data_IF_462404600543
#
_entry.id   IF_462404600543
#
_cell.length_a   1.000
_cell.length_b   1.000
_cell.length_c   1.000
_cell.angle_alpha   90.00
_cell.angle_beta   90.00
_cell.angle_gamma   90.00
#
_symmetry.space_group_name_H-M   'P 1'
#
loop_
_entity.id
_entity.type
_entity.pdbx_description
1 polymer ?
#
# COMPACT_ATOMS: atom_id res chain seq x y z
N UNK A 1 -13.97 5.51 -3.00
CA UNK A 1 -14.73 5.27 -2.32
C UNK A 1 -14.25 5.13 -1.15
N UNK A 2 -14.86 5.45 0.08
CA UNK A 2 -14.38 5.76 1.56
C UNK A 2 -14.62 4.14 2.04
N UNK A 3 -14.01 3.95 2.15
CA UNK A 3 -13.55 2.62 3.48
C UNK A 3 -12.70 2.27 4.58
N UNK A 4 -12.87 1.86 5.42
CA UNK A 4 -12.22 1.69 6.54
C UNK A 4 -11.84 0.42 6.73
N UNK A 5 -10.35 0.01 6.80
CA UNK A 5 -9.96 -1.22 7.29
C UNK A 5 -8.79 -1.24 8.08
N UNK A 6 -8.70 -2.55 8.93
CA UNK A 6 -7.42 -3.00 10.00
C UNK A 6 -5.95 -2.84 9.04
N UNK A 7 -5.12 -2.30 9.21
CA UNK A 7 -3.80 -2.44 8.66
C UNK A 7 -2.75 -2.12 10.07
N UNK A 8 -1.80 -2.88 9.27
CA UNK A 8 -0.36 -3.42 10.45
C UNK A 8 0.02 -1.76 9.97
N UNK A 9 0.48 -1.45 11.24
CA UNK A 9 0.86 0.06 11.40
C UNK A 9 2.69 -0.25 10.96
N UNK A 10 3.41 -1.49 11.40
CA UNK A 10 4.49 -1.65 10.89
C UNK A 10 5.18 -2.04 9.76
N UNK A 11 4.20 -2.59 8.84
CA UNK A 11 4.03 -3.08 7.70
C UNK A 11 3.88 -1.67 6.94
N UNK A 12 3.16 -0.61 6.93
CA UNK A 12 2.90 0.38 6.41
C UNK A 12 3.81 1.42 6.51
N UNK A 13 4.74 1.74 7.86
CA UNK A 13 5.46 2.21 8.05
C UNK A 13 7.08 1.69 7.27
N UNK A 14 7.45 0.59 7.03
CA UNK A 14 8.39 0.18 6.51
C UNK A 14 8.04 -0.23 4.69
N UNK A 15 6.87 0.26 4.13
CA UNK A 15 6.16 0.37 3.11
C UNK A 15 6.23 1.75 2.75
N UNK A 16 6.01 2.72 3.59
CA UNK A 16 6.29 4.26 3.37
C UNK A 16 7.87 4.47 3.32
N UNK A 17 8.70 3.60 3.77
CA UNK A 17 9.83 3.67 4.19
C UNK A 17 10.72 3.71 2.58
N UNK A 18 10.61 2.42 1.94
CA UNK A 18 11.08 1.69 1.29
C UNK A 18 10.45 2.45 0.02
N UNK A 19 9.10 2.58 -0.30
CA UNK A 19 8.76 3.81 -1.22
C UNK A 19 8.96 4.68 -1.36
N UNK A 20 8.77 5.88 -0.24
CA UNK A 20 8.67 7.29 -0.02
C UNK A 20 7.27 7.52 0.00
N UNK A 21 6.58 7.12 -0.60
CA UNK A 21 5.17 7.51 -0.32
C UNK A 21 4.76 7.69 1.15
N UNK A 22 4.54 8.85 1.39
CA UNK A 22 3.98 8.97 2.57
C UNK A 22 2.20 9.05 2.68
N UNK A 23 1.58 9.62 1.99
CA UNK A 23 -0.18 9.23 1.78
C UNK A 23 -0.48 7.94 1.98
N UNK A 24 -1.14 7.56 2.91
CA UNK A 24 -1.93 6.24 3.09
C UNK A 24 -2.55 5.64 1.68
N UNK A 25 -3.39 6.54 1.09
CA UNK A 25 -4.30 5.75 0.18
C UNK A 25 -3.68 5.79 -1.22
N UNK A 26 -2.59 6.73 -1.14
CA UNK A 26 -1.37 6.89 -2.29
C UNK A 26 -0.63 5.24 -2.17
N UNK A 27 0.10 4.80 -1.35
CA UNK A 27 0.96 3.90 -1.02
C UNK A 27 -0.34 2.61 -1.61
N UNK A 28 -1.34 2.60 -0.54
CA UNK A 28 -2.51 0.91 -1.07
C UNK A 28 -2.25 1.04 -1.79
N UNK A 29 -3.25 2.23 -3.22
CA UNK A 29 -3.48 1.93 -4.60
C UNK A 29 -2.12 1.75 -5.48
N UNK A 30 -0.88 2.01 -4.58
CA UNK A 30 0.08 1.59 -5.99
C UNK A 30 0.04 0.03 -5.36
N UNK A 31 -0.02 -0.28 -3.89
CA UNK A 31 0.58 -1.30 -3.79
C UNK A 31 -0.33 -2.41 -4.33
N UNK A 32 -1.87 -2.32 -4.84
CA UNK A 32 -2.81 -2.72 -5.23
C UNK A 32 -2.41 -3.08 -6.93
N UNK A 33 -2.06 -2.11 -7.63
CA UNK A 33 -1.74 -1.80 -8.60
C UNK A 33 -0.67 -2.76 -9.40
N UNK A 34 0.39 -3.11 -8.43
CA UNK A 34 1.88 -3.47 -8.69
C UNK A 34 1.34 -5.12 -8.29
N UNK A 35 0.60 -5.67 -7.75
CA UNK A 35 -0.82 -6.63 -7.81
C UNK A 35 -1.03 -7.41 -8.82
N UNK A 36 -1.83 -6.14 -9.46
CA UNK A 36 -2.42 -6.49 -10.51
C UNK A 36 -1.40 -6.63 -11.69
N UNK A 37 -0.61 -5.64 -11.96
CA UNK A 37 1.08 -6.22 -13.48
C UNK A 37 1.52 -7.03 -12.73
N UNK A 38 1.48 -7.99 -11.52
CA UNK A 38 1.90 -9.09 -10.91
C UNK A 38 1.10 -9.86 -11.12
N UNK A 39 1.01 -10.99 -12.71
CA UNK A 39 -0.12 -12.22 -12.43
C UNK A 39 0.11 -13.24 -11.75
N UNK A 40 1.66 -13.00 -11.04
CA UNK A 40 1.76 -14.68 -10.36
C UNK A 40 2.55 -13.94 -9.45
N UNK A 41 2.40 -14.16 -7.87
CA UNK A 41 2.91 -13.55 -6.36
C UNK A 41 3.00 -15.30 -6.47
#
# INVERSE_FOLDING_TARGET
MQTTIELDNQLMEQARFITGIKEQTALLHAGLKALIERPNA
#
